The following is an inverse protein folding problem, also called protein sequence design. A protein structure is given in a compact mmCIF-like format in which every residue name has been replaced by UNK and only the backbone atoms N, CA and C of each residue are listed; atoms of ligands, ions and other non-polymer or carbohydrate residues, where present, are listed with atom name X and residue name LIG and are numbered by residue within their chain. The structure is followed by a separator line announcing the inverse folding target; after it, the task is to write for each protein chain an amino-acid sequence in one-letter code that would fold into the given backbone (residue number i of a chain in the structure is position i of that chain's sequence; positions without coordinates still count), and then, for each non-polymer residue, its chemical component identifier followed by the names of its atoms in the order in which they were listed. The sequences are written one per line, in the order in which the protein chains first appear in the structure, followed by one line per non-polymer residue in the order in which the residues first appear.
data_IF_806862791193
#
_entry.id   IF_806862791193
#
_cell.length_a   1.000
_cell.length_b   1.000
_cell.length_c   1.000
_cell.angle_alpha   90.00
_cell.angle_beta   90.00
_cell.angle_gamma   90.00
#
_symmetry.space_group_name_H-M   'P 1'
#
loop_
_entity.id
_entity.type
_entity.pdbx_description
1 polymer ?
#
# COMPACT_ATOMS: atom_id res chain seq x y z
N UNK A 1 9.04 19.50 -29.27
CA UNK A 1 9.80 20.75 -29.07
C UNK A 1 9.42 20.71 -27.26
N UNK A 2 10.39 20.62 -26.48
CA UNK A 2 10.60 20.47 -25.63
C UNK A 2 10.35 21.94 -24.70
N UNK A 3 9.69 22.36 -23.83
CA UNK A 3 9.54 23.53 -23.23
C UNK A 3 10.75 24.01 -22.00
N UNK A 4 11.35 24.45 -22.43
CA UNK A 4 12.54 25.00 -21.43
C UNK A 4 11.74 25.25 -20.06
N UNK A 5 11.76 24.50 -18.98
CA UNK A 5 11.02 24.76 -17.89
C UNK A 5 12.16 25.58 -17.21
N UNK A 6 12.15 26.71 -15.86
CA UNK A 6 12.76 27.27 -15.36
C UNK A 6 12.99 25.86 -14.56
N UNK A 7 14.39 26.25 -13.72
CA UNK A 7 14.75 24.53 -12.51
C UNK A 7 13.61 24.76 -11.34
N UNK A 8 13.23 26.30 -10.51
CA UNK A 8 12.46 26.72 -10.04
C UNK A 8 11.23 26.17 -10.33
N UNK A 9 10.48 26.29 -11.53
CA UNK A 9 9.06 26.10 -11.75
C UNK A 9 9.29 24.20 -11.77
N UNK A 10 10.38 23.78 -12.59
CA UNK A 10 10.74 22.01 -12.06
C UNK A 10 10.80 21.76 -10.98
N UNK A 11 11.17 22.73 -10.02
CA UNK A 11 11.18 22.17 -8.48
C UNK A 11 9.38 21.74 -8.08
N UNK A 12 9.30 23.32 -7.77
CA UNK A 12 7.98 23.53 -7.22
C UNK A 12 6.74 22.46 -8.16
N UNK A 13 6.98 22.08 -9.43
CA UNK A 13 5.53 21.07 -10.03
C UNK A 13 6.14 19.57 -9.36
N UNK A 14 7.50 19.61 -9.59
CA UNK A 14 7.85 18.22 -8.42
C UNK A 14 7.57 17.89 -7.20
N UNK A 15 7.58 18.90 -6.48
CA UNK A 15 6.86 18.88 -4.88
C UNK A 15 5.42 18.71 -5.31
N UNK A 16 4.98 19.56 -5.70
CA UNK A 16 3.03 19.50 -5.68
C UNK A 16 2.91 18.07 -6.49
N UNK A 17 3.43 17.37 -7.34
CA UNK A 17 2.92 16.62 -7.94
C UNK A 17 3.60 15.29 -6.84
N UNK A 18 4.56 15.33 -6.04
CA UNK A 18 5.04 14.38 -4.85
C UNK A 18 3.79 14.55 -3.86
N UNK A 19 3.78 15.67 -3.11
CA UNK A 19 2.81 16.17 -2.37
C UNK A 19 1.05 15.06 -2.59
N UNK A 20 0.87 15.57 -4.02
CA UNK A 20 -0.44 14.76 -4.34
C UNK A 20 -0.47 13.27 -4.45
N UNK A 21 0.48 12.98 -5.19
CA UNK A 21 1.12 11.40 -4.85
C UNK A 21 1.40 10.99 -3.32
N UNK A 22 1.44 11.12 -2.36
CA UNK A 22 1.42 11.10 -1.22
C UNK A 22 0.19 11.07 -0.38
N UNK A 23 -0.22 12.23 -0.50
CA UNK A 23 -2.02 12.17 -0.48
C UNK A 23 -3.04 10.81 -0.49
N UNK A 24 -2.31 11.09 -2.39
CA UNK A 24 -3.38 9.43 -2.68
C UNK A 24 -3.14 7.97 -2.38
N UNK A 25 -1.63 8.01 -1.98
CA UNK A 25 -1.03 6.64 -1.28
C UNK A 25 -1.94 6.88 0.08
N UNK A 26 -1.90 8.04 1.07
CA UNK A 26 -2.40 7.78 2.50
C UNK A 26 -3.93 7.47 2.04
N UNK A 27 -4.55 8.13 1.17
CA UNK A 27 -5.73 7.84 1.00
C UNK A 27 -6.48 5.99 0.70
N UNK A 28 -5.38 5.66 0.17
CA UNK A 28 -5.18 4.46 -0.05
C UNK A 28 -5.29 3.45 0.78
N UNK A 29 -4.09 3.60 1.77
CA UNK A 29 -3.83 2.63 3.02
C UNK A 29 -5.20 2.71 3.68
N UNK A 30 -5.58 4.28 4.37
CA UNK A 30 -6.88 4.57 5.00
C UNK A 30 -8.21 3.94 4.45
N UNK A 31 -8.17 3.56 3.15
CA UNK A 31 -9.68 3.35 2.90
C UNK A 31 -9.44 1.86 2.99
N UNK A 32 -8.13 1.10 2.53
CA UNK A 32 -7.97 -0.91 2.47
C UNK A 32 -7.55 -0.95 4.33
N UNK A 33 -7.71 -0.36 4.91
CA UNK A 33 -7.55 -0.69 6.66
C UNK A 33 -8.86 -0.21 7.35
N UNK A 34 -9.76 0.51 6.45
CA UNK A 34 -10.78 0.87 7.35
C UNK A 34 -12.08 -0.57 6.66
N UNK A 35 -11.52 -0.83 4.71
CA UNK A 35 -12.34 -1.85 4.54
C UNK A 35 -11.87 -3.32 5.69
N UNK A 36 -10.72 -3.50 6.22
CA UNK A 36 -10.46 -4.48 6.44
C UNK A 36 -10.68 -4.68 7.48
N UNK A 37 -11.20 -3.64 8.45
CA UNK A 37 -12.00 -3.53 9.42
C UNK A 37 -13.08 -3.86 9.46
N UNK A 38 -13.62 -4.33 8.57
CA UNK A 38 -15.33 -4.37 8.24
C UNK A 38 -15.13 -6.17 7.89
N UNK A 39 -14.02 -6.76 7.90
CA UNK A 39 -14.28 -7.99 7.10
C UNK A 39 -13.52 -8.84 8.19
N UNK A 40 -13.95 -10.00 8.91
CA UNK A 40 -13.28 -11.10 9.77
C UNK A 40 -12.43 -11.44 8.58
N UNK A 41 -11.38 -10.93 8.47
CA UNK A 41 -10.24 -11.84 7.74
C UNK A 41 -9.28 -12.14 8.55
N UNK A 42 -8.28 -13.28 8.55
CA UNK A 42 -7.07 -14.00 9.23
C UNK A 42 -6.14 -13.08 9.00
N UNK A 43 -5.12 -12.81 10.15
CA UNK A 43 -4.01 -12.07 10.34
C UNK A 43 -3.49 -12.60 9.40
N UNK A 44 -2.82 -13.34 8.88
CA UNK A 44 -2.04 -13.80 8.14
C UNK A 44 -2.50 -13.48 6.81
N UNK A 45 -3.53 -13.61 6.12
CA UNK A 45 -4.01 -12.60 4.85
C UNK A 45 -4.41 -11.34 4.70
N UNK A 46 -4.13 -10.75 6.20
CA UNK A 46 -4.21 -9.32 5.79
C UNK A 46 -2.93 -8.41 4.98
N UNK A 47 -1.64 -8.81 4.92
CA UNK A 47 -1.12 -8.32 3.68
C UNK A 47 -1.03 -8.38 2.74
N UNK A 48 -1.86 -9.19 2.11
CA UNK A 48 -2.10 -9.48 0.66
C UNK A 48 -3.54 -8.30 0.79
N UNK A 49 -4.09 -7.34 1.47
CA UNK A 49 -5.51 -6.57 1.68
C UNK A 49 -4.24 -5.10 1.16
N UNK A 50 -3.89 -5.17 2.54
CA UNK A 50 -3.12 -4.11 2.65
C UNK A 50 -1.84 -4.23 3.78
N UNK A 51 -0.34 -4.29 2.67
CA UNK A 51 1.00 -4.49 3.63
C UNK A 51 1.60 -3.99 4.94
N UNK A 52 1.09 -2.33 4.86
CA UNK A 52 1.71 -2.08 6.58
C UNK A 52 0.92 -2.30 7.46
N UNK A 53 -0.40 -2.51 7.31
CA UNK A 53 -0.96 -2.86 8.43
C UNK A 53 -1.41 -4.24 8.88
N UNK A 54 -1.00 -5.23 7.27
CA UNK A 54 -1.40 -6.11 7.54
C UNK A 54 -0.36 -7.55 8.83
N UNK A 55 1.60 -6.12 8.20
CA UNK A 55 2.20 -7.14 8.49
C UNK A 55 2.74 -6.24 10.01
N UNK A 56 1.55 -5.42 10.84
CA UNK A 56 1.89 -4.87 12.03
C UNK A 56 1.11 -5.71 12.65
N UNK A 57 0.04 -6.07 12.38
CA UNK A 57 -1.01 -7.02 13.23
C UNK A 57 -0.28 -8.71 12.83
N UNK A 58 0.12 -9.06 12.31
CA UNK A 58 1.10 -9.83 12.90
C UNK A 58 2.04 -10.14 13.75
N UNK A 59 2.20 -8.87 14.50
CA UNK A 59 3.53 -8.38 15.55
C UNK A 59 4.60 -9.74 15.54
N UNK A 60 5.55 -9.53 13.97
CA UNK A 60 6.60 -10.71 13.32
C UNK A 60 6.12 -11.85 13.99
N UNK A 61 4.83 -12.30 13.55
CA UNK A 61 4.27 -13.99 13.37
C UNK A 61 4.94 -14.26 12.01
N UNK A 62 4.71 -13.88 10.71
CA UNK A 62 4.84 -14.02 9.54
C UNK A 62 6.47 -14.61 9.49
N UNK A 63 6.65 -15.84 8.93
CA UNK A 63 8.16 -16.06 8.94
C UNK A 63 8.45 -15.20 7.13
N UNK A 64 9.79 -14.98 7.64
CA UNK A 64 10.47 -13.96 6.80
C UNK A 64 10.26 -14.58 5.15
N UNK A 65 10.01 -15.66 4.84
CA UNK A 65 9.87 -16.28 3.23
C UNK A 65 8.46 -15.75 2.89
N UNK A 66 7.52 -15.45 3.88
CA UNK A 66 6.32 -15.29 3.32
C UNK A 66 5.85 -13.47 3.50
N UNK A 67 7.21 -12.59 4.52
CA UNK A 67 7.60 -11.61 4.59
C UNK A 67 8.13 -10.96 2.73
N UNK A 68 8.96 -11.66 2.40
CA UNK A 68 9.63 -11.48 1.07
C UNK A 68 8.42 -11.59 -0.07
N UNK A 69 7.89 -12.76 -0.10
CA UNK A 69 6.17 -12.70 -0.89
C UNK A 69 5.67 -11.36 -0.97
N UNK A 70 4.87 -10.72 0.06
CA UNK A 70 4.21 -10.21 0.66
C UNK A 70 4.33 -8.54 -0.17
N UNK A 71 6.08 -8.33 0.33
CA UNK A 71 6.51 -7.49 0.14
C UNK A 71 6.77 -7.12 -1.39
N UNK A 72 7.23 -8.27 -1.84
CA UNK A 72 6.84 -7.95 -3.65
C UNK A 72 6.12 -8.34 -4.26
N UNK A 73 4.77 -8.68 -3.72
CA UNK A 73 3.49 -8.71 -4.33
C UNK A 73 2.71 -7.32 -3.85
N UNK A 74 2.98 -7.18 -3.10
CA UNK A 74 2.43 -5.32 -2.87
C UNK A 74 1.01 -4.89 -2.25
N UNK A 75 0.73 -6.61 -2.03
CA UNK A 75 -0.78 -6.25 -1.70
C UNK A 75 -2.01 -6.06 -2.71
N UNK A 76 -3.37 -5.99 -2.34
CA UNK A 76 -3.98 -5.07 -3.43
C UNK A 76 -4.25 -3.47 -3.43
N UNK A 77 -4.11 -3.47 -2.28
CA UNK A 77 -3.83 -1.66 -2.09
C UNK A 77 -3.05 -1.08 -2.99
N UNK A 78 -1.45 -1.51 -3.00
CA UNK A 78 -1.09 -1.16 -4.19
C UNK A 78 -1.27 -1.44 -5.84
N UNK A 79 -1.87 -2.54 -5.78
CA UNK A 79 -2.59 -2.98 -7.03
C UNK A 79 -3.37 -1.48 -7.37
N UNK A 80 -4.17 -1.31 -6.61
CA UNK A 80 -5.26 -0.16 -7.00
C UNK A 80 -4.76 1.27 -7.32
N UNK A 81 -3.44 1.57 -6.60
CA UNK A 81 -2.87 2.64 -6.59
C UNK A 81 -2.15 3.05 -8.18
N UNK A 82 -1.47 1.79 -8.45
CA UNK A 82 -1.07 1.59 -10.08
C UNK A 82 -2.00 1.30 -11.15
N UNK A 83 -2.74 0.94 -10.82
CA UNK A 83 -4.22 0.50 -11.53
C UNK A 83 -4.23 1.97 -12.89
N UNK A 84 -4.27 3.35 -12.20
CA UNK A 84 -4.46 4.70 -12.32
C UNK A 84 -3.55 4.85 -13.89
N UNK A 85 -1.79 4.30 -13.22
CA UNK A 85 -0.81 4.65 -14.50
C UNK A 85 -0.56 3.53 -15.00
N UNK A 86 -0.63 2.36 -14.56
CA UNK A 86 -1.02 1.06 -15.68
C UNK A 86 -1.83 1.30 -16.87
N UNK A 87 -2.94 1.99 -16.90
CA UNK A 87 -4.04 2.17 -17.73
C UNK A 87 -3.39 3.60 -18.56
N UNK A 88 -2.65 4.62 -18.09
CA UNK A 88 -2.18 5.48 -19.28
C UNK A 88 -1.09 5.29 -19.59
N UNK A 89 -0.11 3.99 -19.54
CA UNK A 89 0.64 3.19 -20.71
C UNK A 89 0.10 2.08 -21.43
N UNK A 90 -1.23 2.02 -20.91
CA UNK A 90 -1.65 1.06 -22.27
C UNK A 90 -1.13 -0.12 -21.94
N UNK A 91 -1.42 -0.84 -20.49
CA UNK A 91 -0.59 -1.79 -20.36
C UNK A 91 -1.80 -2.82 -19.35
N UNK A 92 -1.98 -4.23 -20.06
CA UNK A 92 -2.49 -4.95 -19.37
C UNK A 92 -2.22 -5.22 -17.90
N UNK A 93 -4.07 -4.82 -17.10
CA UNK A 93 -3.70 -5.22 -15.68
C UNK A 93 -3.37 -6.76 -15.51
N UNK A 94 -4.01 -7.61 -16.07
CA UNK A 94 -3.74 -9.42 -16.04
C UNK A 94 -2.15 -9.10 -15.93
N UNK A 95 -1.61 -8.85 -16.75
CA UNK A 95 -0.17 -9.10 -17.26
C UNK A 95 0.57 -8.70 -15.80
N UNK A 96 0.17 -7.08 -15.62
CA UNK A 96 0.73 -6.52 -14.10
C UNK A 96 0.51 -7.48 -12.93
N UNK A 97 -0.21 -8.24 -13.02
CA UNK A 97 -0.80 -8.74 -11.89
C UNK A 97 -0.11 -9.83 -11.79
N UNK A 98 -0.13 -11.07 -12.92
CA UNK A 98 0.86 -12.30 -13.38
C UNK A 98 2.33 -11.86 -13.13
N UNK A 99 2.99 -10.86 -13.35
CA UNK A 99 4.27 -10.66 -13.07
C UNK A 99 4.52 -10.02 -11.29
N UNK A 100 3.88 -9.70 -11.11
CA UNK A 100 4.13 -9.06 -9.40
C UNK A 100 3.52 -10.26 -8.73
N UNK A 101 2.50 -11.38 -9.10
CA UNK A 101 2.55 -12.91 -8.56
C UNK A 101 3.33 -13.44 -8.99
N UNK A 102 4.37 -13.53 -10.06
CA UNK A 102 5.24 -13.97 -10.23
C UNK A 102 6.54 -13.69 -9.28
N UNK A 103 6.54 -12.36 -9.08
CA UNK A 103 7.72 -11.73 -9.01
C UNK A 103 7.71 -11.91 -7.02
N UNK A 104 6.60 -12.63 -6.71
CA UNK A 104 6.45 -12.64 -4.83
C UNK A 104 6.86 -13.99 -5.26
N UNK A 105 6.05 -14.92 -6.06
CA UNK A 105 7.05 -16.32 -5.70
C UNK A 105 8.14 -16.44 -5.51
N UNK A 106 8.63 -15.77 -6.47
CA UNK A 106 10.31 -15.89 -6.99
C UNK A 106 11.05 -15.64 -5.28
N UNK A 107 10.54 -14.21 -5.19
CA UNK A 107 11.58 -13.17 -3.52
C UNK A 107 11.19 -14.40 -2.21
N UNK A 108 10.15 -15.18 -2.46
CA UNK A 108 9.58 -16.21 -1.66
C UNK A 108 10.83 -17.28 -1.47
N UNK A 109 11.67 -17.97 -2.81
CA UNK A 109 12.82 -18.79 -2.64
C UNK A 109 14.19 -18.44 -1.97
N UNK A 110 14.93 -16.96 -2.27
CA UNK A 110 15.80 -16.75 -1.36
C UNK A 110 15.37 -16.54 -0.14
N UNK A 111 13.86 -15.54 0.08
CA UNK A 111 13.93 -15.14 1.44
C UNK A 111 13.95 -16.87 2.87
N UNK A 112 13.47 -17.99 1.81
CA UNK A 112 13.66 -19.20 2.49
C UNK A 112 15.01 -19.48 2.60
N UNK A 113 15.70 -19.44 1.55
CA UNK A 113 17.52 -19.53 1.63
C UNK A 113 17.97 -18.78 2.38
N UNK A 114 17.44 -17.53 2.80
CA UNK A 114 18.40 -16.80 3.79
C UNK A 114 17.74 -17.27 5.13
N UNK A 115 16.71 -17.28 5.41
CA UNK A 115 16.50 -17.88 6.77
C UNK A 115 16.70 -19.05 7.37
N UNK A 116 16.77 -20.13 6.21
CA UNK A 116 18.03 -21.72 6.84
C UNK A 116 19.23 -21.02 6.58
N UNK A 117 19.62 -20.27 6.40
CA UNK A 117 21.55 -20.20 6.17
C UNK A 117 21.38 -19.39 7.24
N UNK A 118 21.07 -18.14 7.58
CA UNK A 118 21.43 -17.50 8.54
C UNK A 118 20.45 -17.09 9.52
N UNK A 119 19.63 -18.04 9.89
CA UNK A 119 18.38 -17.83 10.86
C UNK A 119 18.74 -16.81 12.01
N UNK A 120 17.70 -15.45 11.43
CA UNK A 120 17.48 -14.15 11.30
C UNK A 120 17.19 -13.91 13.33
N UNK A 121 17.57 -14.35 13.69
CA UNK A 121 17.31 -14.61 15.56
C UNK A 121 17.64 -12.82 15.77
N UNK A 122 18.05 -12.27 14.78
CA UNK A 122 17.42 -10.93 15.18
C UNK A 122 16.18 -10.07 14.96
N UNK A 123 15.22 -9.42 15.88
CA UNK A 123 14.07 -8.73 15.66
C UNK A 123 14.42 -7.72 14.40
N UNK A 124 14.48 -7.67 13.08
CA UNK A 124 14.72 -6.62 12.23
C UNK A 124 13.59 -5.14 12.84
N UNK A 125 12.57 -5.75 13.60
CA UNK A 125 11.81 -4.43 13.67
C UNK A 125 11.74 -3.76 15.42
N UNK A 126 13.50 -4.62 15.75
CA UNK A 126 13.58 -3.86 17.22
C UNK A 126 13.09 -2.50 17.69
N UNK A 127 13.27 -1.75 16.78
CA UNK A 127 13.56 -0.72 16.56
C UNK A 127 12.40 0.31 16.58
N UNK A 128 11.04 -0.96 15.95
CA UNK A 128 9.76 0.04 15.78
C UNK A 128 8.67 -1.00 17.00
N UNK A 129 9.25 -1.59 17.87
CA UNK A 129 8.52 -2.27 18.90
C UNK A 129 8.40 -1.38 20.26
N UNK A 130 8.59 -0.11 20.23
CA UNK A 130 9.22 0.67 21.25
C UNK A 130 7.91 1.95 20.90
N UNK A 131 7.45 1.86 19.59
CA UNK A 131 6.66 3.00 19.01
C UNK A 131 5.38 1.92 18.50
N UNK A 132 4.86 1.00 18.74
CA UNK A 132 3.32 0.30 18.60
C UNK A 132 2.40 1.54 18.80
N UNK A 133 1.49 1.98 18.49
CA UNK A 133 0.62 2.77 18.64
C UNK A 133 -0.14 1.50 18.93
N UNK A 134 -0.68 1.28 20.52
CA UNK A 134 -1.58 0.40 20.59
C UNK A 134 -2.53 0.37 19.66
N UNK A 135 -2.89 -0.36 18.67
CA UNK A 135 -4.13 0.00 18.05
C UNK A 135 -5.18 -0.58 19.34
N UNK A 136 -6.13 0.28 19.36
CA UNK A 136 -7.20 0.19 19.55
C UNK A 136 -8.37 -0.83 18.10
N UNK A 137 -8.52 -1.78 19.57
CA UNK A 137 -9.78 -2.13 18.75
C UNK A 137 -10.57 -1.68 17.32
N UNK A 138 -10.78 -1.84 16.15
CA UNK A 138 -11.40 -0.93 15.24
C UNK A 138 -12.53 -1.43 15.55
N UNK A 139 -13.05 -0.22 16.03
CA UNK A 139 -14.59 -0.23 15.90
C UNK A 139 -15.06 -0.40 14.61
N UNK A 140 -16.10 -1.52 13.88
CA UNK A 140 -16.58 -1.48 12.93
C UNK A 140 -17.21 0.06 12.73
N UNK A 141 -18.46 1.14 13.63
CA UNK A 141 -18.72 2.18 13.47
C UNK A 141 -17.10 3.06 13.07
N UNK A 142 -16.05 3.21 13.33
CA UNK A 142 -15.32 4.06 13.27
C UNK A 142 -14.66 3.64 11.63
N UNK A 143 -14.60 2.58 11.08
CA UNK A 143 -14.31 1.95 9.99
C UNK A 143 -15.12 2.59 9.05
N UNK A 144 -16.52 2.51 9.17
CA UNK A 144 -17.26 2.67 8.64
C UNK A 144 -17.76 4.75 8.41
N UNK A 145 -17.49 5.36 9.34
CA UNK A 145 -16.96 6.63 8.76
C UNK A 145 -16.13 6.90 8.30
N UNK A 146 -14.83 6.56 8.55
CA UNK A 146 -13.69 6.49 7.78
C UNK A 146 -13.76 5.82 6.49
N UNK A 147 -14.61 5.25 5.93
CA UNK A 147 -14.99 5.09 4.39
C UNK A 147 -16.02 6.01 4.00
N UNK A 148 -17.07 6.51 4.86
CA UNK A 148 -18.03 7.35 4.40
C UNK A 148 -17.53 8.43 3.78
N UNK A 149 -15.86 8.89 4.65
CA UNK A 149 -15.33 9.93 4.55
C UNK A 149 -14.54 10.20 3.46
N UNK A 150 -14.03 9.03 3.19
CA UNK A 150 -13.28 9.08 1.99
C UNK A 150 -13.97 8.82 0.69
N UNK A 151 -15.11 8.26 0.46
CA UNK A 151 -16.24 8.31 -0.34
C UNK A 151 -16.62 9.91 -0.54
N UNK A 152 -16.98 10.75 0.03
CA UNK A 152 -17.35 11.91 0.39
C UNK A 152 -16.44 13.15 -0.55
N UNK A 153 -15.33 12.79 0.11
CA UNK A 153 -13.82 13.32 -0.37
C UNK A 153 -13.42 13.14 -1.76
N UNK A 154 -13.54 11.70 -2.74
CA UNK A 154 -13.78 11.39 -3.79
C UNK A 154 -15.07 11.94 -4.81
N UNK A 155 -16.03 12.14 -4.30
CA UNK A 155 -17.41 13.01 -4.75
C UNK A 155 -16.89 14.04 -5.37
N UNK A 156 -16.64 14.99 -3.84
CA UNK A 156 -16.19 16.24 -3.73
C UNK A 156 -14.83 16.62 -4.94
N UNK A 157 -13.88 16.19 -4.86
CA UNK A 157 -13.25 15.95 -6.31
C UNK A 157 -13.78 15.74 -7.61
N UNK A 158 -14.27 14.85 -7.42
CA UNK A 158 -14.75 14.60 -8.57
C UNK A 158 -15.48 15.81 -9.54
N UNK A 159 -16.35 16.36 -8.58
CA UNK A 159 -17.50 17.09 -8.94
C UNK A 159 -16.93 18.63 -9.24
N UNK A 160 -15.80 18.83 -8.35
CA UNK A 160 -14.55 19.79 -8.96
C UNK A 160 -14.10 20.11 -10.17
N UNK A 161 -13.61 18.83 -10.67
CA UNK A 161 -13.09 18.56 -11.54
C UNK A 161 -13.87 18.94 -12.82
N UNK A 162 -15.47 18.18 -12.69
CA UNK A 162 -16.49 18.67 -13.69
C UNK A 162 -17.02 19.90 -14.04
N UNK A 163 -16.69 20.50 -13.05
CA UNK A 163 -17.13 22.24 -13.23
C UNK A 163 -15.55 22.95 -13.63
N UNK A 164 -14.66 22.62 -13.73
CA UNK A 164 -13.81 22.97 -14.29
C UNK A 164 -13.19 22.57 -15.74
N UNK A 165 -14.06 21.74 -16.67
CA UNK A 165 -14.39 21.87 -17.84
C UNK A 165 -15.77 22.68 -18.20
#
# INVERSE_FOLDING_TARGET
KFKKMNFSAALINSVEGSVKSIAIMCGYIVFFSALSGLFTIPNFLMPMIEITNGIFANNNSIPFEYLCFFLCFGGICIHFQLFGIIKKVNMSYLDFFIHRLAGGLLAYFPGKLYAVCFAPNEEVFANISQVTPKMSEINGSLSLMLLASCIVIVVDLNNKKSKLL
#
